data_IF_036119775548
#
_entry.id   IF_036119775548
#
_cell.length_a   1.000
_cell.length_b   1.000
_cell.length_c   1.000
_cell.angle_alpha   90.00
_cell.angle_beta   90.00
_cell.angle_gamma   90.00
#
_symmetry.space_group_name_H-M   'P 1'
#
loop_
_entity.id
_entity.type
_entity.pdbx_description
1 polymer ?
#
# COMPACT_ATOMS: atom_id res chain seq x y z
N UNK A 1 -15.82 1.21 -17.13
CA UNK A 1 -16.64 1.18 -15.91
C UNK A 1 -15.94 0.77 -14.84
N UNK A 2 -15.94 1.61 -13.76
CA UNK A 2 -14.81 1.38 -12.58
C UNK A 2 -15.33 0.32 -11.73
N UNK A 3 -14.52 -0.87 -11.53
CA UNK A 3 -15.00 -1.94 -10.53
C UNK A 3 -15.42 -1.82 -9.28
N UNK A 4 -16.39 -2.02 -8.58
CA UNK A 4 -16.82 -2.00 -7.75
C UNK A 4 -17.16 -2.93 -6.73
N UNK A 5 -16.49 -2.45 -5.31
CA UNK A 5 -16.23 -3.59 -4.58
C UNK A 5 -17.88 -4.18 -4.06
N UNK A 6 -18.27 -5.30 -4.03
CA UNK A 6 -19.23 -5.65 -3.39
C UNK A 6 -19.23 -5.29 -1.90
N UNK A 7 -21.07 -5.42 -1.42
CA UNK A 7 -20.82 -4.93 0.06
C UNK A 7 -20.04 -6.28 1.21
N UNK A 8 -20.34 -7.10 0.83
CA UNK A 8 -19.79 -8.26 1.49
C UNK A 8 -19.58 -9.68 0.42
N UNK A 9 -18.62 -10.32 1.04
CA UNK A 9 -19.04 -11.79 0.00
C UNK A 9 -17.15 -12.84 0.64
N UNK A 10 -16.81 -13.47 0.22
CA UNK A 10 -15.77 -13.90 0.51
C UNK A 10 -14.66 -13.63 -0.13
N UNK A 11 -13.32 -13.76 0.94
CA UNK A 11 -12.22 -12.84 0.79
C UNK A 11 -11.37 -14.21 1.52
N UNK A 12 -9.97 -13.70 0.50
CA UNK A 12 -8.50 -13.89 1.79
C UNK A 12 -8.16 -13.14 2.52
N UNK A 13 -7.58 -13.36 3.69
CA UNK A 13 -6.75 -12.93 4.58
C UNK A 13 -5.40 -13.49 5.08
N UNK A 14 -4.23 -12.34 5.25
CA UNK A 14 -3.19 -12.32 5.79
C UNK A 14 -2.74 -11.58 6.64
N UNK A 15 -1.79 -11.78 7.67
CA UNK A 15 -1.28 -10.48 8.34
C UNK A 15 -0.11 -9.48 8.20
N UNK A 16 0.51 -8.59 8.86
CA UNK A 16 1.31 -8.24 8.43
C UNK A 16 1.67 -6.90 9.29
N UNK A 17 2.89 -7.00 10.10
CA UNK A 17 3.70 -5.83 10.63
C UNK A 17 3.19 -4.00 9.95
N UNK A 18 2.54 -3.56 10.40
CA UNK A 18 2.29 -1.92 10.51
C UNK A 18 3.07 -1.59 11.84
N UNK A 19 4.07 -0.51 11.90
CA UNK A 19 4.51 -0.43 12.15
C UNK A 19 3.58 1.15 12.88
N UNK A 20 3.97 1.27 14.63
CA UNK A 20 2.91 2.28 15.43
C UNK A 20 3.54 3.66 14.57
N UNK A 21 2.08 4.65 14.85
CA UNK A 21 2.24 5.98 14.05
C UNK A 21 2.73 6.15 13.06
N UNK A 22 2.67 4.91 12.15
CA UNK A 22 3.14 4.96 10.54
C UNK A 22 1.90 5.43 9.92
N UNK A 23 2.26 6.23 8.97
CA UNK A 23 1.39 6.81 7.71
C UNK A 23 1.16 5.98 6.67
N UNK A 24 0.55 5.10 6.65
CA UNK A 24 -0.02 4.23 5.47
C UNK A 24 -0.54 4.73 4.10
N UNK A 25 -0.60 4.03 3.08
CA UNK A 25 -1.37 4.38 1.78
C UNK A 25 -2.55 5.45 1.70
N UNK A 26 -3.33 5.16 2.48
CA UNK A 26 -4.56 6.17 2.43
C UNK A 26 -4.05 7.73 3.11
N UNK A 27 -3.04 8.04 3.79
CA UNK A 27 -3.07 9.07 4.66
C UNK A 27 -3.93 8.92 5.63
N UNK A 28 -4.54 8.14 6.81
CA UNK A 28 -4.63 8.12 8.01
C UNK A 28 -4.08 8.46 8.83
N UNK A 29 -5.00 9.29 10.05
CA UNK A 29 -4.20 9.96 11.39
C UNK A 29 -3.45 8.73 11.86
N UNK A 30 -2.31 8.59 12.79
CA UNK A 30 -1.28 8.05 13.05
C UNK A 30 -2.08 6.99 13.93
N UNK A 31 -2.72 7.45 14.52
CA UNK A 31 -3.44 6.63 15.89
C UNK A 31 -4.56 5.46 15.34
N UNK A 32 -4.63 5.35 14.05
CA UNK A 32 -4.59 4.32 13.75
C UNK A 32 -4.31 2.96 13.87
N UNK A 33 -3.03 2.99 13.78
CA UNK A 33 -1.93 1.87 13.59
C UNK A 33 -2.29 1.31 15.25
N UNK A 34 -2.69 1.81 16.14
CA UNK A 34 -2.65 1.30 17.56
C UNK A 34 -4.18 0.56 17.15
N UNK A 35 -4.59 0.10 16.26
CA UNK A 35 -6.30 -0.59 16.15
C UNK A 35 -6.56 -1.23 15.23
N UNK A 36 -7.52 -2.26 14.64
CA UNK A 36 -7.42 -2.85 14.62
C UNK A 36 -7.30 -2.21 12.61
N UNK A 37 -6.22 -2.70 11.59
CA UNK A 37 -6.48 -1.75 10.37
C UNK A 37 -5.94 -3.24 9.45
N UNK A 38 -6.24 -2.39 8.30
CA UNK A 38 -6.26 -3.65 7.06
C UNK A 38 -5.15 -2.92 5.67
N UNK A 39 -4.64 -3.31 5.11
CA UNK A 39 -4.19 -3.29 3.76
C UNK A 39 -5.59 -3.91 2.57
N UNK A 40 -5.97 -3.34 1.89
CA UNK A 40 -6.23 -4.02 0.56
C UNK A 40 -6.15 -3.91 -1.01
N UNK A 41 -6.57 -5.73 -1.18
CA UNK A 41 -6.03 -5.58 -2.77
C UNK A 41 -5.77 -4.79 -3.45
N UNK A 42 -5.61 -4.38 -4.70
CA UNK A 42 -4.71 -3.53 -5.33
C UNK A 42 -6.12 -2.82 -5.98
N UNK A 43 -7.11 -3.73 -6.79
CA UNK A 43 -8.31 -3.79 -7.43
C UNK A 43 -9.18 -3.35 -6.47
N UNK A 44 -9.73 -3.52 -5.37
CA UNK A 44 -10.31 -2.95 -4.01
C UNK A 44 -10.30 -1.69 -3.12
N UNK A 45 -9.06 -1.52 -2.95
CA UNK A 45 -8.53 -0.32 -2.77
C UNK A 45 -8.61 0.54 -3.62
N UNK A 46 -8.06 0.40 -5.32
CA UNK A 46 -8.46 2.15 -6.01
C UNK A 46 -9.93 1.77 -6.67
N UNK A 47 -10.35 0.66 -7.46
CA UNK A 47 -11.30 -0.02 -8.46
C UNK A 47 -10.56 -0.09 -9.66
N UNK A 48 -9.17 0.13 -9.58
CA UNK A 48 -8.91 0.20 -11.10
C UNK A 48 -7.58 -0.50 -10.59
N UNK A 49 -7.02 -2.19 -11.33
CA UNK A 49 -6.01 -2.49 -10.74
C UNK A 49 -4.53 -2.35 -11.12
N UNK A 50 -4.24 -1.32 -11.91
CA UNK A 50 -3.59 -0.91 -12.48
C UNK A 50 -3.16 1.06 -11.79
N UNK A 51 -4.14 1.48 -11.28
CA UNK A 51 -3.99 2.59 -9.81
C UNK A 51 -3.30 2.18 -9.02
N UNK A 52 -2.02 2.92 -8.74
CA UNK A 52 -1.15 2.82 -8.34
C UNK A 52 -0.56 3.98 -7.10
N UNK A 53 -1.42 5.28 -7.63
CA UNK A 53 -0.54 6.36 -7.07
C UNK A 53 -2.13 7.10 -6.20
N UNK A 54 -2.12 7.53 -4.91
CA UNK A 54 -2.93 8.31 -4.09
C UNK A 54 -4.36 7.26 -3.16
N UNK A 55 -4.85 7.68 -2.18
CA UNK A 55 -5.80 7.43 -1.90
C UNK A 55 -7.08 7.01 -3.17
N UNK A 56 -7.40 5.64 -2.45
CA UNK A 56 -8.65 5.08 -3.43
C UNK A 56 -10.20 4.93 -3.00
N UNK A 57 -10.85 4.48 -3.36
CA UNK A 57 -12.05 4.23 -2.96
C UNK A 57 -12.84 3.67 -1.84
N UNK A 58 -11.58 2.60 -1.44
CA UNK A 58 -11.30 1.22 -0.65
C UNK A 58 -11.00 2.24 0.96
N UNK A 59 -10.27 3.41 0.60
CA UNK A 59 -9.41 4.00 1.90
C UNK A 59 -10.97 4.28 2.94
N UNK A 60 -10.39 4.09 4.12
CA UNK A 60 -11.10 4.89 4.99
C UNK A 60 -12.28 4.02 5.76
N UNK A 61 -12.48 2.56 4.89
CA UNK A 61 -13.95 2.04 4.80
C UNK A 61 -13.77 1.07 6.43
N UNK A 62 -14.76 0.29 6.57
CA UNK A 62 -14.38 -0.43 7.75
C UNK A 62 -15.48 -1.59 7.44
N UNK A 63 -14.33 -2.69 7.30
CA UNK A 63 -14.89 -4.38 7.28
C UNK A 63 -15.59 -4.95 8.74
N UNK A 64 -16.32 -5.97 8.40
CA UNK A 64 -16.49 -7.21 9.99
C UNK A 64 -15.45 -8.30 8.80
N UNK A 65 -14.47 -8.67 9.33
CA UNK A 65 -13.73 -9.84 9.13
C UNK A 65 -14.24 -11.25 9.70
N UNK A 66 -14.44 -12.18 9.25
CA UNK A 66 -15.03 -13.48 10.05
C UNK A 66 -14.57 -14.51 9.20
N UNK A 67 -12.94 -15.23 10.61
CA UNK A 67 -12.66 -16.27 10.10
C UNK A 67 -13.10 -17.53 9.42
N UNK A 68 -12.88 -18.48 8.70
CA UNK A 68 -13.87 -19.49 8.51
C UNK A 68 -12.92 -20.65 8.46
N UNK A 69 -12.08 -20.91 7.59
CA UNK A 69 -10.68 -22.11 7.47
C UNK A 69 -9.66 -21.10 7.10
N UNK A 70 -8.50 -21.94 7.67
CA UNK A 70 -7.27 -21.66 6.98
C UNK A 70 -7.15 -22.17 6.00
N UNK A 71 -6.11 -21.56 4.96
CA UNK A 71 -6.55 -22.15 3.41
C UNK A 71 -5.31 -23.23 3.20
N UNK A 72 -5.59 -24.11 2.26
CA UNK A 72 -4.24 -24.96 1.79
C UNK A 72 -3.27 -25.80 2.86
N UNK A 73 -4.36 -26.14 4.49
CA UNK A 73 -3.73 -26.90 5.10
C UNK A 73 -4.62 -28.54 5.42
N UNK A 74 -3.82 -29.74 5.45
CA UNK A 74 -4.16 -30.83 5.75
C UNK A 74 -3.44 -31.51 7.07
N UNK A 75 -4.24 -31.68 8.14
CA UNK A 75 -5.77 -32.26 7.62
C UNK A 75 -6.89 -30.40 7.68
N UNK A 76 -8.29 -30.25 6.86
CA UNK A 76 -9.23 -28.84 6.72
C UNK A 76 -8.96 -28.21 8.62
N UNK A 77 -8.47 -27.09 8.72
CA UNK A 77 -8.99 -26.39 9.93
C UNK A 77 -9.86 -25.44 9.74
N UNK A 78 -11.14 -25.45 10.10
CA UNK A 78 -12.20 -25.14 10.11
C UNK A 78 -12.49 -24.79 11.34
N UNK A 79 -13.39 -23.23 11.46
CA UNK A 79 -13.76 -22.32 12.46
C UNK A 79 -15.09 -22.81 12.80
N UNK A 80 -15.61 -23.13 14.35
CA UNK A 80 -16.74 -23.72 14.94
C UNK A 80 -17.30 -22.33 15.29
N UNK A 81 -18.38 -22.47 15.41
CA UNK A 81 -19.33 -21.15 15.85
C UNK A 81 -19.39 -21.03 17.42
N UNK A 82 -18.78 -19.89 18.11
CA UNK A 82 -18.76 -18.43 16.97
C UNK A 82 -17.77 -18.28 16.58
N UNK A 83 -17.37 -18.06 15.29
CA UNK A 83 -16.49 -18.01 14.73
C UNK A 83 -15.84 -16.74 15.34
N UNK A 84 -14.39 -16.18 14.88
CA UNK A 84 -13.82 -15.06 15.69
C UNK A 84 -14.12 -14.21 14.38
N UNK A 85 -14.50 -12.53 14.84
CA UNK A 85 -14.00 -11.62 13.57
C UNK A 85 -13.87 -10.55 14.52
N UNK A 86 -13.61 -9.93 13.40
CA UNK A 86 -12.90 -8.30 14.09
C UNK A 86 -13.52 -7.28 12.89
N UNK A 87 -13.71 -6.05 12.95
CA UNK A 87 -13.65 -4.68 12.30
C UNK A 87 -12.51 -3.92 12.31
N UNK A 88 -12.14 -3.87 11.10
CA UNK A 88 -11.25 -3.37 10.68
C UNK A 88 -11.54 -2.01 9.66
N UNK A 89 -10.24 -1.00 9.92
CA UNK A 89 -10.43 0.33 9.44
C UNK A 89 -9.16 0.18 7.88
N UNK A 90 -9.45 0.53 6.41
CA UNK A 90 -8.74 0.25 5.49
C UNK A 90 -7.92 1.71 5.89
N UNK A 91 -6.28 1.53 5.99
CA UNK A 91 -5.66 2.30 5.88
C UNK A 91 -4.51 2.33 4.70
N UNK A 92 -4.63 1.09 4.34
CA UNK A 92 -3.42 0.94 3.49
C UNK A 92 -3.56 0.10 2.30
N UNK A 93 -2.77 -0.01 1.62
CA UNK A 93 -2.65 -0.39 0.28
C UNK A 93 -2.14 -1.94 0.00
N UNK A 94 -2.26 -3.00 -0.14
CA UNK A 94 -1.28 -4.47 -0.03
C UNK A 94 -0.70 -4.94 -1.56
N UNK A 95 0.53 -4.57 -1.70
CA UNK A 95 1.28 -4.59 -2.45
C UNK A 95 1.58 -6.10 -3.10
N UNK A 96 1.46 -7.10 -2.49
CA UNK A 96 1.79 -8.73 -2.37
C UNK A 96 1.39 -9.34 -4.01
N UNK A 97 2.47 -9.48 -4.43
CA UNK A 97 2.36 -9.86 -5.90
C UNK A 97 1.60 -11.66 -5.78
N UNK A 98 1.11 -12.12 -4.47
CA UNK A 98 0.49 -13.23 -4.86
C UNK A 98 -0.71 -13.39 -4.13
N UNK A 99 -1.12 -12.18 -3.45
CA UNK A 99 -2.53 -12.35 -2.61
C UNK A 99 -3.17 -11.07 -3.14
N UNK A 100 -2.66 -9.97 -3.71
CA UNK A 100 -3.28 -8.98 -4.23
C UNK A 100 -3.07 -8.62 -5.50
N UNK A 101 -2.90 -9.30 -6.10
CA UNK A 101 -2.74 -9.14 -7.70
C UNK A 101 -3.97 -9.75 -8.37
N UNK A 102 -5.47 -10.01 -7.49
CA UNK A 102 -6.66 -9.82 -8.09
C UNK A 102 -6.96 -8.40 -9.35
N UNK A 103 -7.38 -9.06 -10.60
CA UNK A 103 -8.08 -8.02 -11.33
C UNK A 103 -9.65 -8.74 -11.65
N UNK A 104 -9.78 -7.43 -13.35
CA UNK A 104 -11.39 -7.83 -13.12
C UNK A 104 -12.03 -9.28 -13.96
N UNK A 105 -10.58 -9.51 -14.60
CA UNK A 105 -11.06 -10.52 -15.10
C UNK A 105 -10.60 -12.11 -14.39
N UNK A 106 -10.02 -12.07 -12.89
CA UNK A 106 -9.59 -13.16 -12.44
C UNK A 106 -9.41 -13.21 -10.99
N UNK A 107 -9.17 -14.03 -10.04
CA UNK A 107 -9.09 -13.95 -8.57
C UNK A 107 -7.47 -14.18 -8.51
N UNK A 108 -6.75 -13.61 -7.18
CA UNK A 108 -5.72 -13.80 -6.47
C UNK A 108 -5.85 -15.69 -6.85
N UNK A 109 -4.40 -16.25 -6.88
CA UNK A 109 -3.92 -17.51 -6.42
C UNK A 109 -4.68 -18.06 -5.43
N UNK A 110 -5.79 -17.42 -4.70
CA UNK A 110 -6.33 -18.56 -4.18
C UNK A 110 -7.40 -18.45 -4.15
N UNK A 111 -8.04 -17.75 -5.37
CA UNK A 111 -9.63 -18.04 -5.99
C UNK A 111 -10.38 -16.87 -5.47
N UNK A 112 -9.42 -16.07 -4.96
CA UNK A 112 -10.73 -14.78 -3.95
C UNK A 112 -10.34 -13.15 -4.89
N UNK A 113 -11.24 -12.37 -5.59
CA UNK A 113 -10.80 -11.21 -5.88
C UNK A 113 -10.49 -10.37 -5.09
N UNK A 114 -10.78 -10.26 -3.36
CA UNK A 114 -10.27 -9.24 -2.26
C UNK A 114 -9.51 -10.16 -1.44
N UNK A 115 -8.50 -9.49 -0.98
CA UNK A 115 -7.87 -9.78 0.03
C UNK A 115 -7.46 -8.54 0.57
N UNK A 116 -7.27 -9.10 2.43
CA UNK A 116 -7.34 -8.07 3.06
C UNK A 116 -6.02 -8.72 3.89
N UNK A 117 -5.00 -7.67 3.73
CA UNK A 117 -4.03 -7.79 4.83
C UNK A 117 -3.88 -7.36 5.85
N UNK A 118 -4.42 -7.99 7.25
CA UNK A 118 -4.61 -7.39 8.73
C UNK A 118 -2.83 -7.01 9.06
N UNK A 119 -2.98 -5.40 9.29
CA UNK A 119 -1.99 -5.23 10.32
C UNK A 119 -2.40 -5.83 11.77
N UNK A 120 -0.99 -6.78 11.72
CA UNK A 120 -1.13 -7.64 13.30
C UNK A 120 0.28 -7.74 13.32
N UNK A 121 1.08 -8.07 14.68
CA UNK A 121 -0.07 -7.29 15.72
C UNK A 121 -0.42 -6.19 15.82
N UNK A 122 -1.41 -5.41 16.54
CA UNK A 122 -1.38 -4.29 16.98
C UNK A 122 -1.76 -4.33 18.97
N UNK A 123 -2.02 -3.11 19.64
CA UNK A 123 -2.42 -2.66 20.24
C UNK A 123 -3.31 -3.50 21.05
N UNK A 124 -4.52 -3.42 19.85
CA UNK A 124 -5.58 -3.56 20.28
C UNK A 124 -5.99 -4.53 20.04
N UNK A 125 -5.21 -5.48 18.79
CA UNK A 125 -5.55 -6.72 18.00
C UNK A 125 -4.02 -7.57 18.59
N UNK A 126 -4.18 -9.32 18.67
CA UNK A 126 -2.73 -9.31 19.14
C UNK A 126 -3.35 -10.74 18.05
N UNK A 127 -2.20 -11.94 17.90
CA UNK A 127 -2.00 -13.03 17.26
C UNK A 127 -3.05 -14.11 17.59
N UNK A 128 -3.49 -14.00 18.63
CA UNK A 128 -4.74 -14.65 19.21
C UNK A 128 -5.51 -14.70 18.29
N UNK A 129 -5.91 -13.91 17.45
CA UNK A 129 -6.88 -13.47 16.80
C UNK A 129 -7.15 -14.74 15.32
N UNK A 130 -5.64 -15.24 15.13
CA UNK A 130 -5.65 -16.58 14.41
C UNK A 130 -5.81 -17.86 15.46
N UNK A 131 -6.41 -18.43 15.61
CA UNK A 131 -6.35 -19.67 16.21
C UNK A 131 -5.29 -20.44 15.16
N UNK A 132 -4.62 -21.87 16.39
CA UNK A 132 -4.02 -22.43 15.44
C UNK A 132 -3.95 -23.95 16.77
N UNK A 133 -3.53 -24.69 15.92
CA UNK A 133 -3.31 -26.05 16.67
C UNK A 133 -1.91 -27.10 15.99
N UNK A 134 -0.95 -25.88 17.04
CA UNK A 134 -0.10 -26.78 16.50
C UNK A 134 0.82 -28.35 16.47
N UNK A 135 -0.45 -28.76 17.83
CA UNK A 135 0.50 -30.05 17.98
C UNK A 135 0.05 -30.63 16.79
N UNK A 136 -1.24 -30.68 16.27
CA UNK A 136 -1.85 -31.45 15.02
C UNK A 136 -1.22 -31.09 13.69
N UNK A 137 -0.50 -29.37 13.91
CA UNK A 137 0.19 -28.99 12.27
C UNK A 137 1.57 -29.05 12.61
N UNK A 138 2.16 -28.66 13.60
CA UNK A 138 3.43 -28.11 13.61
C UNK A 138 4.01 -27.03 13.39
N UNK A 139 3.33 -26.09 13.25
CA UNK A 139 3.47 -24.92 13.23
C UNK A 139 1.98 -24.18 13.53
N UNK A 140 2.49 -22.92 14.24
CA UNK A 140 1.14 -22.10 15.01
C UNK A 140 0.52 -21.18 14.43
N UNK A 141 1.07 -21.00 13.43
CA UNK A 141 0.69 -19.25 11.95
C UNK A 141 0.08 -20.58 10.62
N UNK A 142 -0.72 -20.15 10.59
CA UNK A 142 -1.72 -21.14 8.70
C UNK A 142 -1.04 -20.03 8.01
N UNK A 143 -0.57 -19.07 8.23
CA UNK A 143 -0.52 -17.78 7.12
C UNK A 143 -1.53 -17.00 6.57
N UNK A 144 -2.15 -17.96 5.91
CA UNK A 144 -3.15 -17.70 4.84
C UNK A 144 -5.19 -18.20 5.33
N UNK A 145 -5.53 -17.35 5.39
CA UNK A 145 -7.15 -17.39 5.50
C UNK A 145 -8.31 -17.19 4.67
N UNK A 146 -9.11 -18.33 4.95
CA UNK A 146 -10.87 -18.40 4.30
C UNK A 146 -11.29 -17.00 5.28
N UNK A 147 -11.88 -16.29 4.74
CA UNK A 147 -12.68 -15.21 5.26
C UNK A 147 -14.26 -15.04 4.86
N UNK A 148 -15.14 -14.60 5.64
CA UNK A 148 -15.91 -13.83 4.96
C UNK A 148 -15.84 -12.48 5.57
N UNK A 149 -16.25 -11.39 4.46
CA UNK A 149 -16.01 -10.12 4.78
C UNK A 149 -17.69 -9.51 4.78
N UNK A 150 -17.99 -8.28 5.88
CA UNK A 150 -19.20 -6.96 5.59
C UNK A 150 -18.59 -5.80 5.81
N UNK A 151 -18.71 -5.29 4.50
CA UNK A 151 -19.06 -3.48 5.06
C UNK A 151 -20.24 -3.64 6.54
N UNK A 152 -19.10 -2.41 6.91
CA UNK A 152 -19.75 -2.08 8.13
C UNK A 152 -19.44 -0.51 8.69
N UNK A 153 -20.73 0.13 9.58
CA UNK A 153 -20.21 1.00 10.00
C UNK A 153 -18.44 1.57 10.91
N UNK A 154 -17.97 2.69 10.17
CA UNK A 154 -16.82 2.61 11.46
C UNK A 154 -17.42 2.98 12.74
N UNK A 155 -18.37 3.18 13.22
CA UNK A 155 -18.53 3.18 14.34
C UNK A 155 -18.73 1.90 14.79
N UNK A 156 -18.62 0.79 14.22
CA UNK A 156 -18.44 -0.32 15.08
C UNK A 156 -16.93 -0.36 15.38
N UNK A 157 -15.73 0.05 14.71
CA UNK A 157 -14.63 -0.27 14.63
C UNK A 157 -13.71 0.40 16.12
N UNK A 158 -13.01 -0.63 16.32
CA UNK A 158 -12.98 -0.20 17.81
C UNK A 158 -11.52 1.16 18.12
N UNK A 159 -10.87 2.09 17.44
CA UNK A 159 -10.78 3.08 17.28
C UNK A 159 -11.70 4.41 16.73
N UNK A 160 -13.39 3.98 17.00
CA UNK A 160 -13.82 5.07 16.68
C UNK A 160 -13.95 6.32 17.86
N UNK A 161 -14.22 5.65 19.14
CA UNK A 161 -14.28 6.53 20.21
C UNK A 161 -13.17 7.42 20.49
N UNK A 162 -11.71 7.15 19.61
CA UNK A 162 -10.68 8.02 19.51
C UNK A 162 -10.32 8.94 18.42
N UNK A 163 -10.91 10.45 18.71
CA UNK A 163 -10.76 11.51 17.66
C UNK A 163 -9.06 11.09 16.68
N UNK A 164 -8.26 11.13 17.39
CA UNK A 164 -6.60 11.17 17.19
C UNK A 164 -6.06 10.04 16.54
N UNK A 165 -7.29 8.94 16.15
CA UNK A 165 -7.37 8.19 14.79
C UNK A 165 -8.08 8.46 13.87
N UNK A 166 -8.84 9.22 13.67
CA UNK A 166 -9.93 9.61 12.80
C UNK A 166 -9.61 10.45 11.46
N UNK A 167 -10.06 10.26 10.61
CA UNK A 167 -9.29 10.96 9.34
C UNK A 167 -8.03 11.08 8.81
N UNK A 168 -7.82 11.91 8.18
CA UNK A 168 -6.45 12.20 7.38
C UNK A 168 -5.89 12.75 8.37
N UNK A 169 -4.09 12.60 8.74
CA UNK A 169 -3.18 13.04 9.27
C UNK A 169 -3.08 14.40 8.90
N UNK A 170 -3.25 15.56 9.58
CA UNK A 170 -3.19 16.82 9.21
C UNK A 170 -1.30 17.25 9.14
N UNK A 171 -0.91 16.52 10.22
CA UNK A 171 0.47 16.93 10.14
C UNK A 171 1.45 16.11 8.84
N UNK A 172 1.08 15.86 8.28
CA UNK A 172 1.54 15.34 6.55
C UNK A 172 1.44 16.19 5.59
N UNK A 173 2.71 16.63 5.20
CA UNK A 173 2.87 17.34 3.79
C UNK A 173 2.30 16.63 2.40
N UNK A 174 1.19 17.46 2.06
CA UNK A 174 0.08 16.88 0.89
C UNK A 174 -1.09 16.22 1.58
N UNK A 175 -1.27 16.00 2.83
CA UNK A 175 -2.54 15.65 3.31
C UNK A 175 -3.95 16.10 2.81
N UNK A 176 -3.83 17.10 1.83
CA UNK A 176 -4.65 17.40 0.89
C UNK A 176 -5.17 16.38 -0.15
N UNK A 177 -4.37 15.95 -0.44
CA UNK A 177 -4.27 15.07 -1.26
C UNK A 177 -4.74 13.53 -0.81
N UNK A 178 -4.78 13.17 0.12
CA UNK A 178 -4.79 12.43 1.09
C UNK A 178 -6.55 12.10 0.93
N UNK A 179 -7.07 10.85 1.36
CA UNK A 179 -8.38 10.51 1.71
C UNK A 179 -8.42 9.19 2.46
N UNK A 180 -9.13 9.74 3.99
CA UNK A 180 -8.73 8.51 4.41
C UNK A 180 -10.37 9.25 5.78
N UNK A 181 -11.63 9.03 4.62
CA UNK A 181 -13.11 9.40 5.95
C UNK A 181 -12.94 8.81 7.00
N UNK A 182 -13.64 9.81 7.80
CA UNK A 182 -13.87 8.91 9.07
C UNK A 182 -15.01 7.46 9.14
N UNK A 183 -16.40 8.03 8.65
CA UNK A 183 -16.98 6.83 8.36
C UNK A 183 -17.35 7.24 6.81
N UNK A 184 -17.15 7.19 6.02
CA UNK A 184 -17.44 6.79 4.62
C UNK A 184 -18.90 6.13 4.59
N UNK A 185 -19.91 7.11 3.94
CA UNK A 185 -21.22 6.06 3.52
C UNK A 185 -20.80 4.76 2.97
N UNK A 186 -21.78 3.50 2.82
CA UNK A 186 -21.39 2.35 1.81
C UNK A 186 -21.89 2.59 0.62
N UNK A 187 -21.30 3.71 -0.36
CA UNK A 187 -21.57 4.45 -1.78
C UNK A 187 -19.93 4.28 -2.13
N UNK A 188 -19.67 3.75 -3.63
CA UNK A 188 -18.22 4.09 -4.28
C UNK A 188 -18.23 4.93 -5.23
N UNK A 189 -18.54 6.26 -3.90
CA UNK A 189 -18.08 7.87 -4.54
C UNK A 189 -17.09 8.58 -3.80
N UNK A 190 -16.71 7.98 -2.45
CA UNK A 190 -15.74 8.30 -1.97
C UNK A 190 -14.37 7.98 -2.20
N UNK A 191 -13.33 9.07 -1.76
CA UNK A 191 -11.86 8.60 -2.42
C UNK A 191 -11.84 9.12 -4.09
N UNK A 192 -12.09 9.89 -5.09
CA UNK A 192 -11.92 9.41 -6.58
C UNK A 192 -10.69 9.87 -6.94
N UNK A 193 -9.93 10.10 -5.95
CA UNK A 193 -8.51 10.17 -6.53
C UNK A 193 -7.75 9.05 -7.11
N UNK A 194 -7.68 8.24 -7.72
CA UNK A 194 -6.70 7.57 -8.11
C UNK A 194 -6.62 7.92 -9.44
N UNK A 195 -5.96 9.37 -9.24
CA UNK A 195 -4.84 9.38 -10.01
C UNK A 195 -4.52 8.89 -10.89
N UNK A 196 -4.51 8.36 -12.23
CA UNK A 196 -3.65 7.61 -13.47
C UNK A 196 -2.52 8.88 -13.48
N UNK A 197 -1.52 8.40 -12.70
CA UNK A 197 0.01 8.75 -12.39
C UNK A 197 0.14 9.24 -14.46
N UNK A 198 0.92 9.69 -14.85
CA UNK A 198 1.34 9.59 -16.12
C UNK A 198 2.78 8.51 -15.81
N UNK A 199 3.02 7.64 -16.61
CA UNK A 199 4.10 6.83 -16.34
C UNK A 199 5.76 7.71 -16.19
N UNK A 200 6.49 7.29 -14.93
CA UNK A 200 7.58 8.40 -14.89
C UNK A 200 8.15 8.61 -16.01
N UNK A 201 8.16 10.02 -16.19
CA UNK A 201 9.49 10.39 -17.47
C UNK A 201 10.43 9.88 -17.86
N UNK A 202 10.37 8.99 -18.75
CA UNK A 202 11.28 8.03 -19.09
C UNK A 202 12.19 9.01 -19.77
N UNK A 203 13.14 9.83 -19.21
CA UNK A 203 14.36 11.25 -19.45
C UNK A 203 15.30 10.99 -18.87
N UNK A 204 16.25 9.98 -17.96
CA UNK A 204 17.57 10.11 -18.46
C UNK A 204 18.29 9.85 -19.69
N UNK A 205 18.01 11.08 -20.31
CA UNK A 205 18.98 11.60 -21.20
C UNK A 205 20.24 12.02 -20.68
N UNK A 206 21.59 10.74 -20.91
CA UNK A 206 22.40 11.30 -20.56
C UNK A 206 22.54 12.54 -21.14
N UNK A 207 23.58 13.39 -20.31
CA UNK A 207 23.92 14.77 -20.92
C UNK A 207 24.89 14.67 -22.33
N UNK A 208 24.85 14.89 -23.34
CA UNK A 208 25.36 15.06 -24.54
C UNK A 208 25.83 16.48 -24.40
N UNK A 209 27.03 16.73 -24.17
CA UNK A 209 28.16 17.88 -23.76
C UNK A 209 27.76 18.92 -25.33
N UNK A 210 27.22 20.07 -24.77
CA UNK A 210 26.63 21.21 -26.17
C UNK A 210 28.56 21.54 -26.75
N UNK A 211 28.59 20.90 -27.85
CA UNK A 211 29.76 22.04 -29.03
C UNK A 211 29.73 23.17 -28.84
N UNK A 212 30.42 24.03 -28.56
CA UNK A 212 30.23 25.48 -28.28
C UNK A 212 30.54 25.85 -30.08
N UNK A 213 30.32 27.27 -30.45
CA UNK A 213 29.66 27.63 -31.39
C UNK A 213 31.34 28.65 -31.78
N UNK A 214 31.69 28.92 -32.93
CA UNK A 214 32.60 29.27 -33.08
C UNK A 214 32.38 31.01 -33.24
N UNK A 215 33.38 31.50 -32.41
CA UNK A 215 33.19 33.11 -32.17
C UNK A 215 34.04 33.62 -33.26
N UNK A 216 33.72 34.68 -34.25
CA UNK A 216 34.86 34.98 -35.20
C UNK A 216 35.07 36.78 -34.34
N UNK A 217 36.17 37.35 -34.54
CA UNK A 217 36.73 38.14 -34.19
C UNK A 217 36.95 38.90 -32.72
N UNK A 218 38.14 39.18 -32.81
CA UNK A 218 39.31 40.21 -33.37
C UNK A 218 40.44 40.44 -32.27
N UNK A 219 41.41 40.28 -31.93
CA UNK A 219 42.65 41.10 -32.15
C UNK A 219 43.16 42.02 -31.35
N UNK A 220 44.63 42.27 -31.00
CA UNK A 220 45.38 42.78 -29.62
C UNK A 220 45.80 42.21 -28.62
N UNK A 221 47.07 42.29 -28.16
CA UNK A 221 48.53 42.86 -28.53
C UNK A 221 49.58 41.86 -28.35
N UNK A 222 50.32 42.08 -29.13
CA UNK A 222 52.36 41.83 -28.79
C UNK A 222 52.46 41.17 -27.62
N UNK A 223 53.77 40.75 -27.94
CA UNK A 223 55.46 40.99 -27.57
C UNK A 223 55.42 39.40 -26.18
N UNK A 224 56.66 38.86 -26.39
CA UNK A 224 57.57 38.13 -26.26
C UNK A 224 58.26 36.89 -26.59
N UNK A 225 58.87 36.79 -27.86
CA UNK A 225 60.42 36.47 -27.75
C UNK A 225 61.14 35.42 -27.26
N UNK A 226 61.43 34.24 -28.30
CA UNK A 226 62.25 33.38 -28.29
C UNK A 226 62.06 32.27 -27.62
N UNK A 227 62.65 30.85 -28.61
CA UNK A 227 63.11 29.69 -28.49
C UNK A 227 64.30 29.32 -28.11
N UNK A 228 64.46 28.78 -26.92
CA UNK A 228 65.60 27.99 -26.56
C UNK A 228 65.93 26.73 -27.11
N UNK A 229 66.69 27.04 -28.07
CA UNK A 229 67.35 25.71 -28.74
C UNK A 229 68.19 24.55 -28.23
N UNK A 230 67.96 23.64 -27.89
CA UNK A 230 69.43 22.24 -27.89
C UNK A 230 70.20 22.53 -27.25
N UNK A 231 70.90 21.77 -26.46
CA UNK A 231 71.78 20.99 -26.36
C UNK A 231 71.60 20.07 -25.48
N UNK A 232 72.66 19.11 -25.68
CA UNK A 232 72.49 17.53 -24.93
C UNK A 232 73.87 17.22 -23.51
N UNK A 233 73.34 16.47 -22.77
CA UNK A 233 75.00 15.60 -21.83
C UNK A 233 74.97 14.89 -22.01
N UNK A 234 75.88 14.23 -22.77
CA UNK A 234 76.56 12.88 -23.31
C UNK A 234 77.26 13.13 -21.89
N UNK A 235 77.21 11.58 -20.90
CA UNK A 235 78.26 11.00 -20.26
C UNK A 235 78.64 11.97 -18.60
#
# INVERSE_FOLDING_TARGET
MAWKMPPAGPASLTHYDLPLNFLASCGCAYGASYYPTAALSALAYSGDERASIGPGPGCGRCFQLTLRSANGVQPPFVMHDPKPSVVVKIVDKCPSPEFCQASRRGSNKFGYQIHFDLALPSPALNMSFFPSDAETYGYSDFGVWNIDYRMVSCEEWAGWSNLTNLGVEPSYPGHEDSCCPINPPYINQMCAQSIKAPPPSSTYKSGAVPSAPPSFMALLILLSLLPSVLLPSIR
#
